data_IF_270397046335
#
_entry.id   IF_270397046335
#
_cell.length_a   1.000
_cell.length_b   1.000
_cell.length_c   1.000
_cell.angle_alpha   90.00
_cell.angle_beta   90.00
_cell.angle_gamma   90.00
#
_symmetry.space_group_name_H-M   'P 1'
#
loop_
_entity.id
_entity.type
_entity.pdbx_description
1 polymer ?
#
# COMPACT_ATOMS: atom_id res chain seq x y z
N UNK A 1 101.09 22.05 72.70
CA UNK A 1 100.43 21.71 71.39
C UNK A 1 98.96 21.72 71.26
N UNK A 2 97.77 22.20 71.33
CA UNK A 2 96.53 21.90 71.83
C UNK A 2 96.13 21.91 70.02
N UNK A 3 95.76 20.99 69.90
CA UNK A 3 94.51 20.73 68.44
C UNK A 3 93.38 20.69 68.44
N UNK A 4 92.54 22.32 67.90
CA UNK A 4 91.23 22.06 67.41
C UNK A 4 91.03 21.19 66.91
N UNK A 5 89.73 20.52 67.26
CA UNK A 5 89.41 19.35 66.43
C UNK A 5 87.74 20.00 65.95
N UNK A 6 88.20 20.11 64.44
CA UNK A 6 86.99 20.43 63.91
C UNK A 6 86.15 19.13 63.47
N UNK A 7 84.58 19.61 64.61
CA UNK A 7 83.72 18.22 64.29
C UNK A 7 82.92 18.69 63.20
N UNK A 8 83.08 17.58 62.25
CA UNK A 8 82.60 17.46 60.84
C UNK A 8 80.85 17.30 61.30
N UNK A 9 80.05 18.80 61.32
CA UNK A 9 78.62 19.17 60.98
C UNK A 9 78.49 19.33 59.74
N UNK A 10 78.85 19.20 58.63
CA UNK A 10 78.85 19.44 56.94
C UNK A 10 77.77 18.18 56.71
N UNK A 11 77.16 17.20 57.00
CA UNK A 11 76.74 16.28 56.24
C UNK A 11 75.52 15.85 56.69
N UNK A 12 75.16 16.40 57.74
CA UNK A 12 73.67 16.58 58.07
C UNK A 12 72.40 17.71 57.30
N UNK A 13 73.14 18.68 56.90
CA UNK A 13 72.80 19.46 56.12
C UNK A 13 72.52 18.90 54.59
N UNK A 14 73.01 18.83 54.27
CA UNK A 14 72.82 17.65 52.50
C UNK A 14 71.78 16.38 52.85
N UNK A 15 71.78 15.72 53.51
CA UNK A 15 70.39 15.41 53.65
C UNK A 15 68.99 15.69 53.76
N UNK A 16 68.91 17.27 54.32
CA UNK A 16 67.82 18.09 54.55
C UNK A 16 67.44 18.42 53.14
N UNK A 17 68.47 18.85 52.45
CA UNK A 17 68.28 18.83 51.05
C UNK A 17 67.97 18.57 50.24
N UNK A 18 68.50 17.37 49.66
CA UNK A 18 67.65 15.98 49.12
C UNK A 18 66.60 15.58 49.20
N UNK A 19 66.11 14.90 50.88
CA UNK A 19 64.78 15.18 51.49
C UNK A 19 63.72 16.30 50.92
N UNK A 20 64.51 17.46 50.76
CA UNK A 20 63.59 18.83 50.26
C UNK A 20 63.21 18.84 48.45
N UNK A 21 64.11 18.27 48.04
CA UNK A 21 64.03 18.56 46.70
C UNK A 21 63.25 17.33 46.26
N UNK A 22 63.33 16.02 46.71
CA UNK A 22 62.73 14.76 46.32
C UNK A 22 60.91 15.17 46.67
N UNK A 23 60.74 16.08 47.80
CA UNK A 23 59.33 15.92 48.28
C UNK A 23 59.07 17.29 47.42
N UNK A 24 59.76 17.95 46.87
CA UNK A 24 59.16 18.82 46.08
C UNK A 24 58.93 18.93 44.53
N UNK A 25 59.42 17.29 44.34
CA UNK A 25 59.57 16.50 42.80
C UNK A 25 57.89 16.24 43.11
N UNK A 26 57.72 15.42 44.33
CA UNK A 26 56.56 14.58 44.52
C UNK A 26 55.18 15.69 44.71
N UNK A 27 55.35 16.95 45.16
CA UNK A 27 54.77 17.47 45.43
C UNK A 27 53.98 17.93 43.93
N UNK A 28 55.01 18.82 43.42
CA UNK A 28 54.87 19.01 41.52
C UNK A 28 54.20 18.24 41.16
N UNK A 29 54.37 16.80 41.02
CA UNK A 29 54.39 15.75 40.04
C UNK A 29 52.62 14.93 40.66
N UNK A 30 52.16 15.39 41.59
CA UNK A 30 50.71 14.99 43.15
C UNK A 30 49.84 16.09 42.37
N UNK A 31 50.61 17.51 42.40
CA UNK A 31 49.48 18.54 41.77
C UNK A 31 49.64 18.60 40.04
N UNK A 32 49.76 18.23 39.28
CA UNK A 32 49.91 17.93 38.27
C UNK A 32 48.74 16.83 37.83
N UNK A 33 49.17 15.50 38.38
CA UNK A 33 48.06 14.48 38.36
C UNK A 33 46.52 15.46 38.86
N UNK A 34 46.40 15.99 39.99
CA UNK A 34 45.22 16.71 40.59
C UNK A 34 44.64 17.38 39.74
N UNK A 35 45.75 18.53 38.66
CA UNK A 35 45.26 19.50 38.05
C UNK A 35 44.73 18.71 36.42
N UNK A 36 45.36 17.60 36.23
CA UNK A 36 44.41 16.97 35.02
C UNK A 36 43.40 16.13 35.53
N UNK A 37 43.38 15.36 36.75
CA UNK A 37 41.82 14.96 37.39
C UNK A 37 40.81 16.10 37.34
N UNK A 38 41.17 17.12 37.26
CA UNK A 38 40.69 17.96 37.37
C UNK A 38 39.73 19.24 36.30
N UNK A 39 40.90 18.67 35.22
CA UNK A 39 40.57 19.18 33.85
C UNK A 39 39.38 18.01 33.23
N UNK A 40 39.81 16.86 33.54
CA UNK A 40 39.07 15.97 33.23
C UNK A 40 37.72 15.72 33.40
N UNK A 41 37.22 16.18 34.64
CA UNK A 41 36.20 16.56 35.40
C UNK A 41 35.43 17.24 34.47
N UNK A 42 36.12 18.11 34.64
CA UNK A 42 35.28 19.58 33.89
C UNK A 42 34.95 19.29 32.45
N UNK A 43 35.53 18.92 31.67
CA UNK A 43 35.45 17.99 30.11
C UNK A 43 34.23 17.01 30.25
N UNK A 44 33.80 16.57 31.55
CA UNK A 44 33.67 14.97 31.53
C UNK A 44 31.71 16.08 31.87
N UNK A 45 31.62 16.75 32.42
CA UNK A 45 30.54 17.71 32.85
C UNK A 45 30.09 18.61 31.56
N UNK A 46 30.71 18.89 30.77
CA UNK A 46 30.64 19.89 29.48
C UNK A 46 30.18 18.88 28.97
N UNK A 47 30.81 17.68 28.58
CA UNK A 47 30.06 16.80 28.06
C UNK A 47 28.66 16.21 28.32
N UNK A 48 28.62 15.81 29.13
CA UNK A 48 27.22 15.66 30.10
C UNK A 48 26.27 16.30 29.58
N UNK A 49 26.87 17.81 30.12
CA UNK A 49 25.55 19.18 29.32
C UNK A 49 25.40 18.91 27.86
N UNK A 50 26.27 19.17 26.97
CA UNK A 50 26.10 18.73 25.49
C UNK A 50 25.16 17.83 25.51
N UNK A 51 25.40 16.42 25.71
CA UNK A 51 24.90 15.29 25.90
C UNK A 51 23.19 15.60 26.02
N UNK A 52 22.87 16.18 27.62
CA UNK A 52 21.44 16.36 28.14
C UNK A 52 20.63 17.21 26.88
N UNK A 53 21.32 18.74 26.40
CA UNK A 53 21.33 19.39 25.84
C UNK A 53 20.64 18.79 24.42
N UNK A 54 21.63 18.12 23.89
CA UNK A 54 21.24 17.87 22.35
C UNK A 54 19.97 16.79 22.26
N UNK A 55 19.69 16.09 23.77
CA UNK A 55 18.73 14.83 23.77
C UNK A 55 17.84 15.67 23.98
N UNK A 56 17.53 16.81 25.06
CA UNK A 56 16.08 17.66 24.69
C UNK A 56 16.00 17.81 23.55
N UNK A 57 17.14 18.66 22.88
CA UNK A 57 16.61 19.01 21.06
C UNK A 57 16.18 18.04 20.32
N UNK A 58 16.54 16.98 20.70
CA UNK A 58 16.29 15.50 19.67
C UNK A 58 14.36 15.22 20.30
N UNK A 59 13.99 15.60 21.40
CA UNK A 59 13.14 14.93 21.98
C UNK A 59 11.57 16.45 21.86
N UNK A 60 12.37 17.61 20.91
CA UNK A 60 11.24 18.48 20.05
C UNK A 60 11.41 18.58 19.07
N UNK A 61 12.28 17.57 18.39
CA UNK A 61 12.20 17.84 17.02
C UNK A 61 11.47 16.35 16.53
N UNK A 62 10.60 16.76 15.76
CA UNK A 62 9.79 15.76 15.22
C UNK A 62 9.20 16.09 14.10
N UNK A 63 9.36 15.63 13.21
CA UNK A 63 9.28 15.43 11.46
C UNK A 63 8.62 14.29 10.72
N UNK A 64 8.04 14.41 10.09
CA UNK A 64 6.99 13.62 8.98
C UNK A 64 8.01 13.67 7.51
N UNK A 65 8.26 12.36 7.12
CA UNK A 65 8.45 12.02 5.62
C UNK A 65 7.60 11.78 4.73
N UNK A 66 7.21 12.56 3.42
CA UNK A 66 6.61 11.60 2.49
C UNK A 66 7.56 11.78 1.22
N UNK A 67 7.51 10.18 0.27
CA UNK A 67 8.17 10.09 -0.99
C UNK A 67 6.84 9.94 -1.93
N UNK A 68 7.68 10.40 -2.87
CA UNK A 68 6.90 10.65 -4.39
C UNK A 68 8.09 10.46 -5.43
N UNK A 69 7.29 9.79 -6.72
CA UNK A 69 7.85 10.01 -7.74
C UNK A 69 7.05 10.39 -9.07
N UNK A 70 7.31 11.19 -9.91
CA UNK A 70 6.78 11.58 -11.17
C UNK A 70 7.16 10.84 -12.22
N UNK A 71 6.35 9.95 -13.20
CA UNK A 71 5.84 9.37 -13.59
C UNK A 71 5.84 10.30 -15.24
N UNK A 72 5.60 11.08 -15.09
CA UNK A 72 5.39 12.33 -16.45
C UNK A 72 6.75 12.57 -16.99
N UNK A 73 7.65 12.48 -15.72
CA UNK A 73 9.80 12.97 -15.47
C UNK A 73 10.26 11.22 -15.38
N UNK A 74 10.46 10.53 -15.37
CA UNK A 74 10.89 9.55 -15.85
C UNK A 74 11.28 8.70 -14.28
N UNK A 75 9.90 8.89 -13.28
CA UNK A 75 10.63 8.69 -12.25
C UNK A 75 11.09 9.35 -11.19
N UNK A 76 11.32 10.66 -11.37
CA UNK A 76 11.88 11.85 -10.41
C UNK A 76 11.06 11.67 -9.21
N UNK A 77 12.23 11.32 -8.40
CA UNK A 77 12.19 11.10 -6.89
C UNK A 77 11.91 12.39 -6.20
N UNK A 78 10.56 12.46 -5.36
CA UNK A 78 10.63 13.99 -4.90
C UNK A 78 9.88 13.79 -3.09
N UNK A 79 10.86 13.95 -2.31
CA UNK A 79 11.20 13.94 -0.94
C UNK A 79 10.59 15.58 -0.18
N UNK A 80 9.40 14.83 0.08
CA UNK A 80 8.63 15.90 1.30
C UNK A 80 9.15 16.17 3.00
N UNK A 81 9.52 17.07 3.38
CA UNK A 81 9.74 17.00 4.63
C UNK A 81 8.88 17.92 5.30
N UNK A 82 7.99 17.51 6.77
CA UNK A 82 7.24 18.57 7.01
C UNK A 82 7.71 18.68 8.68
N UNK A 83 8.07 19.50 9.16
CA UNK A 83 8.59 19.86 10.47
C UNK A 83 7.41 19.74 11.19
N UNK A 84 6.98 19.38 11.95
CA UNK A 84 5.42 18.97 13.22
C UNK A 84 6.28 19.64 14.46
N UNK A 85 7.62 19.39 14.67
CA UNK A 85 7.98 19.58 16.10
C UNK A 85 8.37 21.32 16.36
N UNK A 86 9.05 21.59 17.69
CA UNK A 86 8.52 22.79 18.27
C UNK A 86 10.04 23.46 17.87
N UNK A 87 11.40 22.39 16.99
CA UNK A 87 12.54 23.40 16.62
C UNK A 87 12.48 22.93 15.24
N UNK A 88 13.55 23.95 14.58
CA UNK A 88 13.31 23.95 13.12
C UNK A 88 14.49 22.17 12.69
N UNK A 89 14.20 21.60 12.02
CA UNK A 89 14.93 20.66 11.66
C UNK A 89 15.97 20.81 10.66
N UNK A 90 16.79 20.16 11.34
CA UNK A 90 18.03 20.02 9.87
C UNK A 90 18.06 18.77 9.57
N UNK A 91 18.07 18.83 7.93
CA UNK A 91 18.42 17.20 7.13
C UNK A 91 20.00 16.88 7.41
N UNK A 92 20.59 16.38 7.47
CA UNK A 92 22.21 15.48 7.62
C UNK A 92 22.08 14.92 6.26
N UNK A 93 21.51 13.47 6.30
CA UNK A 93 21.86 12.66 5.46
C UNK A 93 20.52 11.88 4.57
N UNK A 94 20.45 11.64 2.95
CA UNK A 94 19.47 11.22 2.78
C UNK A 94 19.92 9.71 2.89
N UNK A 95 18.95 8.53 2.57
CA UNK A 95 19.53 7.17 1.93
C UNK A 95 18.37 6.27 1.50
N UNK A 96 18.54 5.88 0.28
CA UNK A 96 17.88 5.34 -0.25
C UNK A 96 18.48 4.05 -0.29
N UNK A 97 17.34 2.82 -0.41
CA UNK A 97 17.76 1.42 -0.20
C UNK A 97 16.55 0.83 -0.89
N UNK A 98 17.09 0.07 -2.35
CA UNK A 98 16.22 -0.94 -2.73
C UNK A 98 15.91 -1.99 -1.80
N UNK A 99 14.91 -2.84 -1.82
CA UNK A 99 14.97 -3.39 -0.69
C UNK A 99 14.65 -4.70 -2.18
N UNK A 100 14.05 -5.08 -3.31
CA UNK A 100 14.16 -6.28 -4.15
C UNK A 100 15.43 -6.39 -4.63
N UNK A 101 16.17 -5.32 -4.90
CA UNK A 101 17.24 -5.62 -5.75
C UNK A 101 18.54 -5.69 -5.01
N UNK A 102 19.88 -6.62 -5.30
CA UNK A 102 21.18 -7.00 -4.92
C UNK A 102 21.59 -5.74 -4.20
N UNK A 103 21.01 -4.11 -4.90
CA UNK A 103 22.20 -3.33 -4.57
C UNK A 103 22.22 -2.62 -3.22
N UNK A 104 23.18 -2.30 -2.95
CA UNK A 104 23.21 -1.32 -1.50
C UNK A 104 22.81 -0.06 -1.60
N UNK A 105 22.56 -0.40 0.12
CA UNK A 105 21.95 1.42 0.15
C UNK A 105 22.93 2.72 -0.13
N UNK A 106 22.37 3.57 -0.62
CA UNK A 106 23.10 4.68 -1.39
C UNK A 106 22.57 5.71 -0.63
N UNK A 107 23.99 6.25 0.05
CA UNK A 107 23.52 7.14 0.78
C UNK A 107 23.67 8.66 -0.39
N UNK A 108 22.98 9.90 -0.02
CA UNK A 108 22.96 11.50 -0.98
C UNK A 108 23.29 12.27 -0.10
N UNK A 109 24.05 13.14 0.17
CA UNK A 109 24.39 14.80 0.97
C UNK A 109 23.08 15.43 -0.03
N UNK A 110 23.05 16.40 0.83
CA UNK A 110 21.77 17.21 0.54
C UNK A 110 23.02 18.81 0.78
N UNK A 111 22.25 19.44 -0.21
CA UNK A 111 22.43 21.30 -0.40
C UNK A 111 22.40 21.80 0.41
N UNK A 112 22.72 22.72 1.08
CA UNK A 112 22.85 23.57 2.62
C UNK A 112 21.24 24.20 2.40
N UNK A 113 21.08 24.25 1.11
CA UNK A 113 19.77 25.48 0.77
C UNK A 113 18.45 24.75 1.13
N UNK A 114 18.67 23.49 0.85
CA UNK A 114 17.45 22.23 1.31
C UNK A 114 17.08 21.68 2.61
N UNK A 115 18.67 21.67 3.27
CA UNK A 115 18.76 21.20 4.64
C UNK A 115 17.83 21.57 5.66
N UNK A 116 17.22 22.99 6.16
CA UNK A 116 16.65 23.60 7.53
C UNK A 116 15.33 23.98 6.83
N UNK A 117 14.45 22.70 7.60
CA UNK A 117 13.21 23.36 7.81
C UNK A 117 12.23 24.17 8.94
N UNK A 118 12.15 25.09 8.81
CA UNK A 118 11.17 25.89 10.16
C UNK A 118 10.07 24.97 10.45
N UNK A 119 9.79 25.65 11.98
CA UNK A 119 8.67 24.84 12.48
C UNK A 119 7.16 25.60 11.99
N UNK A 120 6.48 24.16 11.55
CA UNK A 120 5.71 24.42 10.83
C UNK A 120 5.60 24.59 9.26
N UNK A 121 6.64 24.63 8.67
CA UNK A 121 6.76 24.32 7.07
C UNK A 121 6.78 22.96 6.84
N UNK A 122 6.89 22.66 5.37
CA UNK A 122 7.13 21.54 4.53
C UNK A 122 8.10 22.16 3.53
N UNK A 123 9.26 21.41 3.61
CA UNK A 123 10.12 21.61 2.30
C UNK A 123 10.55 20.77 1.64
N UNK A 124 10.78 20.39 0.04
CA UNK A 124 11.83 19.62 -0.52
C UNK A 124 12.90 19.04 -0.57
N UNK A 125 13.50 18.56 -0.36
CA UNK A 125 14.55 17.83 0.11
C UNK A 125 15.59 17.83 -0.93
N UNK A 126 15.75 17.88 -1.81
CA UNK A 126 15.90 16.93 -3.09
C UNK A 126 15.62 17.97 -4.57
N UNK A 127 15.58 19.08 -4.02
CA UNK A 127 14.93 20.41 -5.52
C UNK A 127 15.66 20.75 -6.07
N UNK A 128 16.95 21.39 -5.18
CA UNK A 128 17.91 22.15 -5.34
C UNK A 128 19.41 21.26 -5.93
N UNK A 129 19.40 19.79 -6.07
CA UNK A 129 20.40 19.07 -5.99
C UNK A 129 19.99 18.89 -8.10
N UNK A 130 20.61 17.80 -7.89
CA UNK A 130 21.14 16.85 -9.31
C UNK A 130 19.36 16.41 -9.40
N UNK A 131 18.58 15.67 -10.23
CA UNK A 131 17.49 14.97 -10.23
C UNK A 131 17.70 13.87 -9.87
N UNK A 132 16.95 12.97 -9.22
CA UNK A 132 17.25 11.81 -8.73
C UNK A 132 16.14 10.89 -9.45
N UNK A 133 16.60 10.17 -9.94
CA UNK A 133 15.62 8.96 -10.99
C UNK A 133 15.43 7.55 -10.25
N UNK A 134 14.48 7.00 -9.68
CA UNK A 134 14.27 5.89 -9.23
C UNK A 134 13.47 4.82 -10.94
N UNK A 135 14.28 3.28 -10.35
CA UNK A 135 13.60 2.40 -10.82
C UNK A 135 12.96 2.00 -10.55
N UNK A 136 11.17 1.80 -11.29
CA UNK A 136 10.45 0.98 -11.08
C UNK A 136 10.70 -0.67 -10.24
N UNK A 137 10.43 0.41 -8.93
CA UNK A 137 10.86 -1.11 -7.38
C UNK A 137 10.60 -0.55 -6.13
N UNK A 138 10.78 -1.38 -5.28
CA UNK A 138 10.36 -0.92 -3.61
C UNK A 138 11.74 -0.29 -2.95
N UNK A 139 11.50 0.54 -2.23
CA UNK A 139 12.69 1.60 -1.34
C UNK A 139 12.39 2.19 -0.22
N UNK A 140 12.92 1.46 0.66
CA UNK A 140 13.38 2.31 1.83
C UNK A 140 14.28 3.53 1.99
N UNK A 141 13.08 4.92 2.37
CA UNK A 141 14.45 5.98 1.72
C UNK A 141 14.08 6.59 3.73
N UNK A 142 15.06 6.66 3.88
CA UNK A 142 15.31 6.94 4.90
C UNK A 142 16.08 8.51 5.24
N UNK A 143 15.53 9.19 6.31
CA UNK A 143 15.76 10.46 6.35
C UNK A 143 16.90 10.36 7.62
N UNK A 144 17.87 11.82 7.97
CA UNK A 144 18.82 11.53 9.06
C UNK A 144 18.84 12.72 9.42
N UNK A 145 18.22 13.38 10.37
CA UNK A 145 18.42 14.79 10.76
C UNK A 145 20.03 15.24 11.34
N UNK A 146 20.31 16.08 11.24
CA UNK A 146 21.96 16.63 12.23
C UNK A 146 21.65 16.18 13.75
N UNK A 147 20.46 16.08 14.35
CA UNK A 147 20.17 15.70 15.72
C UNK A 147 20.39 14.03 16.51
N UNK A 148 20.40 13.53 14.63
CA UNK A 148 20.23 11.90 14.42
C UNK A 148 19.03 11.30 14.71
N UNK A 149 17.67 12.32 14.48
CA UNK A 149 16.92 11.54 14.08
C UNK A 149 16.38 11.14 13.26
N UNK A 150 15.87 9.45 13.31
CA UNK A 150 16.15 8.93 11.61
C UNK A 150 14.03 8.54 11.48
N UNK A 151 13.73 8.69 10.19
CA UNK A 151 12.68 8.46 9.31
C UNK A 151 13.04 7.71 8.14
N UNK A 152 11.92 6.20 8.42
CA UNK A 152 11.93 5.77 7.29
C UNK A 152 10.64 6.05 6.49
N UNK A 153 10.48 5.90 5.43
CA UNK A 153 9.36 5.59 4.53
C UNK A 153 9.81 4.50 3.53
N UNK A 154 8.70 3.85 3.58
CA UNK A 154 8.71 2.83 2.23
C UNK A 154 8.23 3.79 0.97
N UNK A 155 8.71 3.19 -0.15
CA UNK A 155 8.17 3.91 -1.22
C UNK A 155 8.05 3.00 -2.41
N UNK A 156 6.88 3.10 -3.01
CA UNK A 156 6.73 2.02 -4.12
C UNK A 156 6.92 2.79 -5.53
N UNK A 157 7.81 2.78 -6.33
CA UNK A 157 8.18 3.47 -7.78
C UNK A 157 7.12 2.48 -8.64
N UNK A 158 6.41 1.89 -8.61
CA UNK A 158 5.04 1.65 -9.58
C UNK A 158 3.97 2.03 -9.41
N UNK A 159 4.19 3.23 -9.47
CA UNK A 159 2.87 4.16 -10.06
C UNK A 159 2.63 5.49 -8.68
N UNK A 160 2.33 5.02 -7.27
CA UNK A 160 1.66 5.71 -6.19
C UNK A 160 2.35 6.24 -5.10
N UNK A 161 1.28 7.48 -4.43
CA UNK A 161 1.82 8.01 -2.76
C UNK A 161 1.83 6.63 -1.90
N UNK A 162 2.00 6.21 -1.25
CA UNK A 162 1.90 5.62 0.00
C UNK A 162 0.92 5.67 0.99
N UNK A 163 0.38 7.45 0.68
CA UNK A 163 -0.79 7.98 1.35
C UNK A 163 -1.70 6.99 0.74
N UNK A 164 -2.26 6.68 -0.55
CA UNK A 164 -3.68 6.02 -1.33
C UNK A 164 -3.49 4.63 -1.51
N UNK A 165 -4.07 3.53 -0.79
CA UNK A 165 -3.75 1.96 -1.24
C UNK A 165 -5.08 2.67 -1.82
N UNK A 166 -4.94 1.14 -3.28
CA UNK A 166 -5.62 1.14 -4.63
C UNK A 166 -6.01 0.11 -4.67
N UNK A 167 -7.05 -1.29 -4.33
CA UNK A 167 -7.48 -2.49 -4.35
C UNK A 167 -8.47 -2.47 -5.67
N UNK A 168 -8.43 -3.15 -6.86
CA UNK A 168 -9.49 -3.24 -7.57
C UNK A 168 -9.66 -5.13 -7.65
N UNK A 169 -11.34 -5.36 -7.71
CA UNK A 169 -11.90 -6.64 -7.92
C UNK A 169 -12.49 -6.38 -9.26
N UNK A 170 -12.88 -7.42 -10.12
CA UNK A 170 -13.74 -7.50 -11.11
C UNK A 170 -14.55 -8.38 -11.00
N UNK A 171 -16.12 -8.26 -11.24
CA UNK A 171 -16.90 -9.12 -11.26
C UNK A 171 -17.78 -9.08 -11.81
N UNK A 172 -18.39 -10.35 -12.42
CA UNK A 172 -18.25 -11.65 -12.22
C UNK A 172 -16.60 -11.61 -12.94
N UNK A 173 -15.61 -13.14 -12.03
CA UNK A 173 -14.49 -13.36 -12.80
C UNK A 173 -14.48 -14.51 -13.68
N UNK A 174 -15.54 -14.75 -13.74
CA UNK A 174 -16.08 -15.88 -14.87
C UNK A 174 -17.30 -15.32 -15.91
N UNK A 175 -16.80 -14.67 -17.33
CA UNK A 175 -18.02 -13.90 -18.27
C UNK A 175 -17.51 -14.77 -19.17
N UNK A 176 -18.70 -14.33 -20.25
CA UNK A 176 -19.04 -14.84 -21.44
C UNK A 176 -19.07 -13.74 -22.17
N UNK A 177 -18.81 -13.20 -23.76
CA UNK A 177 -18.52 -12.50 -24.70
C UNK A 177 -20.03 -11.55 -24.65
N UNK A 178 -20.11 -10.63 -24.82
CA UNK A 178 -20.95 -9.68 -24.61
C UNK A 178 -21.97 -9.48 -23.24
N UNK A 179 -21.58 -9.81 -21.95
CA UNK A 179 -21.55 -9.76 -20.96
C UNK A 179 -20.88 -8.64 -20.03
N UNK A 180 -21.93 -8.02 -18.97
CA UNK A 180 -20.86 -6.88 -18.01
C UNK A 180 -20.37 -7.90 -17.13
N UNK A 181 -19.25 -7.30 -17.14
CA UNK A 181 -18.20 -6.78 -16.21
C UNK A 181 -18.47 -5.28 -15.37
N UNK A 182 -18.31 -6.14 -13.83
CA UNK A 182 -18.28 -4.61 -12.88
C UNK A 182 -17.31 -4.39 -12.43
N UNK A 183 -15.95 -3.30 -12.68
CA UNK A 183 -14.83 -3.56 -11.81
C UNK A 183 -15.28 -2.21 -10.87
N UNK A 184 -14.41 -2.60 -9.95
CA UNK A 184 -14.61 -1.78 -8.41
C UNK A 184 -13.42 -1.67 -8.04
N UNK A 185 -12.93 -0.06 -8.27
CA UNK A 185 -11.80 0.02 -7.28
C UNK A 185 -11.97 0.32 -5.81
N UNK A 186 -11.16 -0.07 -4.88
CA UNK A 186 -11.60 0.06 -3.48
C UNK A 186 -10.09 1.47 -3.40
N UNK A 187 -10.09 2.65 -2.60
CA UNK A 187 -9.73 3.43 -2.42
C UNK A 187 -9.04 3.37 -1.00
N UNK A 188 -8.24 3.59 -0.50
CA UNK A 188 -8.00 3.66 1.40
C UNK A 188 -7.10 4.78 1.44
N UNK A 189 -7.53 5.48 2.35
CA UNK A 189 -6.22 6.50 3.23
C UNK A 189 -5.29 5.81 4.05
N UNK A 190 -4.80 5.55 3.63
CA UNK A 190 -3.07 4.86 5.02
C UNK A 190 -2.87 6.18 5.67
N UNK A 191 -2.67 7.02 4.90
CA UNK A 191 -1.95 8.09 5.70
C UNK A 191 -2.11 8.28 6.77
N UNK A 192 -1.79 9.45 8.22
CA UNK A 192 -1.83 10.21 8.80
C UNK A 192 -2.73 11.67 8.77
N UNK A 193 -3.32 11.74 7.66
CA UNK A 193 -3.55 13.26 7.28
C UNK A 193 -5.30 13.40 6.49
N UNK A 194 -6.11 13.81 6.66
CA UNK A 194 -6.92 13.84 5.38
C UNK A 194 -6.84 14.11 3.81
N UNK A 195 -7.07 13.15 3.27
CA UNK A 195 -6.76 13.27 1.53
C UNK A 195 -8.26 13.92 0.89
N UNK A 196 -8.18 15.19 0.63
CA UNK A 196 -9.31 15.63 -0.12
C UNK A 196 -9.55 15.58 -2.00
N UNK A 197 -10.63 15.83 -1.80
CA UNK A 197 -10.80 15.22 -3.67
C UNK A 197 -10.26 14.19 -4.34
N UNK A 198 -10.37 12.67 -3.34
CA UNK A 198 -9.99 11.61 -4.06
C UNK A 198 -11.24 11.36 -4.80
N UNK A 199 -10.52 10.96 -6.28
CA UNK A 199 -10.78 10.50 -7.43
C UNK A 199 -10.59 9.11 -7.90
N UNK A 200 -11.10 8.54 -8.48
CA UNK A 200 -10.24 7.72 -9.79
C UNK A 200 -9.95 8.24 -11.13
N UNK A 201 -8.80 7.34 -11.50
CA UNK A 201 -8.50 7.96 -12.70
C UNK A 201 -9.31 7.83 -13.81
N UNK A 202 -9.88 8.39 -14.78
CA UNK A 202 -11.08 7.80 -15.72
C UNK A 202 -10.99 7.02 -16.69
N UNK A 203 -9.24 6.85 -17.02
CA UNK A 203 -8.94 5.76 -17.72
C UNK A 203 -8.03 4.88 -17.40
N UNK A 204 -8.87 3.61 -16.96
CA UNK A 204 -7.88 2.64 -16.53
C UNK A 204 -7.86 1.64 -18.06
N UNK A 205 -6.58 1.26 -17.80
CA UNK A 205 -6.02 0.38 -19.23
C UNK A 205 -6.88 -1.11 -19.13
N UNK A 206 -7.09 -1.34 -20.05
CA UNK A 206 -7.43 -2.41 -20.22
C UNK A 206 -6.79 -3.32 -21.31
N UNK A 207 -5.99 -4.53 -21.27
CA UNK A 207 -5.34 -5.11 -21.70
C UNK A 207 -5.65 -6.88 -21.62
N UNK A 208 -6.05 -7.23 -22.82
CA UNK A 208 -5.81 -6.42 -24.10
C UNK A 208 -7.01 -5.86 -23.89
N UNK A 209 -7.41 -4.53 -24.94
CA UNK A 209 -8.19 -3.28 -25.75
C UNK A 209 -9.62 -4.37 -26.24
N UNK A 210 -10.86 -4.37 -25.14
CA UNK A 210 -11.86 -5.23 -25.36
C UNK A 210 -12.92 -4.87 -24.74
N UNK A 211 -12.85 -3.82 -24.29
CA UNK A 211 -14.01 -2.47 -23.90
C UNK A 211 -14.54 -2.27 -24.51
N UNK A 212 -15.88 -2.57 -25.26
CA UNK A 212 -16.87 -1.85 -26.03
C UNK A 212 -16.46 -0.15 -25.92
N UNK A 213 -16.86 -0.02 -25.08
CA UNK A 213 -17.64 1.31 -25.05
C UNK A 213 -16.22 1.75 -23.23
N UNK A 214 -15.76 2.89 -23.68
CA UNK A 214 -14.65 3.72 -22.69
C UNK A 214 -15.42 3.60 -21.15
N UNK A 215 -14.79 2.79 -20.26
CA UNK A 215 -15.54 2.59 -18.88
C UNK A 215 -16.04 3.35 -18.38
N UNK A 216 -17.23 3.64 -18.42
CA UNK A 216 -17.61 5.13 -17.91
C UNK A 216 -17.81 4.98 -16.34
N UNK A 217 -17.59 5.71 -15.45
CA UNK A 217 -17.92 5.79 -14.08
C UNK A 217 -19.04 5.48 -13.90
N UNK A 218 -20.13 4.62 -13.12
CA UNK A 218 -21.14 4.34 -13.00
C UNK A 218 -21.34 5.39 -11.73
N UNK A 219 -20.22 5.31 -10.40
CA UNK A 219 -20.34 5.57 -9.78
C UNK A 219 -19.63 5.65 -8.66
N UNK A 220 -18.99 7.10 -7.83
CA UNK A 220 -17.97 7.11 -7.20
C UNK A 220 -17.63 8.68 -7.32
N UNK A 221 -18.30 9.53 -6.83
CA UNK A 221 -17.59 11.25 -6.72
C UNK A 221 -16.47 11.71 -6.30
N UNK A 222 -15.67 12.58 -6.39
CA UNK A 222 -14.44 13.22 -5.18
C UNK A 222 -15.03 12.91 -4.45
N UNK A 223 -14.03 12.63 -3.23
CA UNK A 223 -14.62 11.83 -2.22
C UNK A 223 -12.92 12.77 -1.12
N UNK A 224 -13.44 12.97 0.24
CA UNK A 224 -12.18 13.53 0.96
C UNK A 224 -13.06 12.14 1.79
N UNK A 225 -11.22 11.73 2.43
CA UNK A 225 -10.98 10.39 3.12
C UNK A 225 -10.40 11.05 4.29
N UNK A 226 -10.71 10.84 5.68
CA UNK A 226 -10.16 11.03 6.61
C UNK A 226 -9.43 9.55 6.81
N UNK A 227 -8.27 9.54 7.89
CA UNK A 227 -7.50 8.54 7.68
C UNK A 227 -7.81 7.24 8.06
N UNK A 228 -7.68 6.12 7.25
CA UNK A 228 -8.07 4.57 7.47
C UNK A 228 -9.62 4.92 7.24
N UNK A 229 -10.28 6.21 6.03
CA UNK A 229 -11.36 5.91 5.32
C UNK A 229 -10.89 5.17 4.11
N UNK A 230 -12.27 4.65 3.43
CA UNK A 230 -12.51 4.48 2.17
C UNK A 230 -13.08 4.43 1.24
N UNK A 231 -13.21 4.88 -0.12
CA UNK A 231 -14.28 5.15 -1.11
C UNK A 231 -14.12 3.96 -2.26
N UNK A 232 -14.90 4.05 -2.75
CA UNK A 232 -15.46 2.78 -3.32
C UNK A 232 -15.90 3.35 -5.58
N UNK A 233 -15.37 3.15 -6.01
CA UNK A 233 -15.26 4.05 -7.93
C UNK A 233 -15.66 2.13 -8.30
N UNK A 234 -16.57 2.56 -8.99
CA UNK A 234 -17.77 1.50 -9.91
C UNK A 234 -17.82 1.77 -11.74
N UNK A 235 -16.91 1.04 -12.05
CA UNK A 235 -17.47 1.12 -14.15
C UNK A 235 -18.02 -0.63 -14.64
N UNK A 236 -18.42 -0.18 -15.27
CA UNK A 236 -19.33 -1.54 -16.02
C UNK A 236 -18.29 -1.39 -17.74
N UNK A 237 -18.28 -2.62 -17.99
CA UNK A 237 -17.19 -3.04 -19.24
C UNK A 237 -18.10 -4.10 -19.84
N UNK A 238 -18.56 -3.74 -21.12
CA UNK A 238 -18.97 -4.53 -21.97
C UNK A 238 -17.54 -5.52 -22.74
N UNK A 239 -17.73 -6.93 -22.54
CA UNK A 239 -16.38 -7.16 -23.70
C UNK A 239 -16.88 -7.69 -25.02
N UNK A 240 -16.23 -7.47 -25.89
CA UNK A 240 -16.23 -7.54 -27.50
C UNK A 240 -15.28 -9.17 -27.40
N UNK A 241 -15.87 -9.63 -28.43
CA UNK A 241 -14.90 -10.19 -29.07
C UNK A 241 -13.59 -10.16 -30.35
N UNK A 242 -12.85 -9.98 -30.57
CA UNK A 242 -11.99 -11.48 -29.92
C UNK A 242 -10.66 -11.74 -29.46
N UNK A 243 -10.05 -13.00 -29.08
CA UNK A 243 -9.14 -13.53 -28.77
C UNK A 243 -8.45 -13.34 -27.24
N UNK A 244 -8.81 -13.60 -26.35
CA UNK A 244 -7.80 -13.92 -25.09
C UNK A 244 -8.64 -14.84 -23.88
N UNK A 245 -8.44 -15.78 -23.40
CA UNK A 245 -9.15 -16.10 -22.41
C UNK A 245 -9.01 -15.04 -21.05
N UNK A 246 -8.10 -14.12 -20.66
CA UNK A 246 -8.03 -13.65 -19.55
C UNK A 246 -7.79 -11.78 -20.06
N UNK A 247 -8.90 -11.10 -19.13
CA UNK A 247 -8.70 -9.61 -19.28
C UNK A 247 -8.41 -9.27 -17.83
N UNK A 248 -7.01 -8.37 -18.63
CA UNK A 248 -6.71 -7.64 -17.05
C UNK A 248 -7.15 -5.96 -17.07
N UNK A 249 -7.46 -5.28 -15.64
CA UNK A 249 -7.88 -4.35 -15.72
C UNK A 249 -6.55 -3.87 -14.74
N UNK A 250 -6.72 -2.63 -15.16
CA UNK A 250 -5.54 -1.61 -14.21
C UNK A 250 -5.48 0.04 -14.16
N UNK A 251 -6.08 0.04 -13.41
CA UNK A 251 -6.47 1.31 -12.85
C UNK A 251 -5.48 2.12 -11.03
N UNK A 252 -5.65 3.29 -10.96
CA UNK A 252 -5.21 4.38 -9.98
C UNK A 252 -6.14 5.17 -9.62
N UNK A 253 -5.93 5.96 -9.00
CA UNK A 253 -6.72 7.10 -8.09
C UNK A 253 -5.40 8.34 -7.38
N UNK A 254 -6.15 9.03 -7.66
CA UNK A 254 -5.70 10.84 -7.53
C UNK A 254 -6.52 11.23 -6.26
N UNK A 255 -5.53 12.30 -5.21
CA UNK A 255 -6.56 13.27 -4.26
C UNK A 255 -5.42 14.12 -4.11
N UNK A 256 -5.45 14.96 -3.41
CA UNK A 256 -4.80 16.26 -2.66
C UNK A 256 -4.71 16.32 -1.28
N UNK A 257 -3.64 16.23 -1.12
CA UNK A 257 -2.55 16.12 0.47
C UNK A 257 -2.53 17.90 0.61
N UNK A 258 -3.16 18.63 1.51
CA UNK A 258 -2.25 19.96 1.92
C UNK A 258 -2.36 20.71 0.53
N UNK A 259 -2.72 20.22 -0.92
CA UNK A 259 -2.87 21.11 -2.20
C UNK A 259 -1.81 20.08 -3.20
N UNK A 260 -1.55 19.24 -2.63
CA UNK A 260 -0.12 18.46 -3.85
C UNK A 260 -1.23 17.43 -4.12
N UNK A 261 -0.87 17.49 -5.29
CA UNK A 261 -1.64 15.74 -5.78
C UNK A 261 -0.61 14.63 -5.20
N UNK A 262 -1.64 13.60 -4.53
CA UNK A 262 -1.02 12.12 -4.46
C UNK A 262 -1.71 11.09 -5.28
N UNK A 263 -0.69 9.97 -5.73
CA UNK A 263 -1.57 9.34 -6.76
C UNK A 263 -2.04 8.18 -5.63
N UNK A 264 -2.22 7.04 -6.08
CA UNK A 264 -2.33 5.52 -5.51
C UNK A 264 -1.88 4.24 -6.00
N UNK A 265 -1.27 3.60 -5.90
CA UNK A 265 -0.35 2.79 -6.41
C UNK A 265 -1.60 1.95 -7.57
N UNK A 266 -1.40 1.63 -8.73
CA UNK A 266 -2.01 1.00 -9.93
C UNK A 266 -2.33 -0.02 -9.25
N UNK A 267 -3.69 -0.54 -9.15
CA UNK A 267 -4.78 -1.80 -8.95
C UNK A 267 -4.84 -2.33 -10.11
N UNK A 268 -4.65 -3.83 -10.37
CA UNK A 268 -4.96 -4.51 -11.25
C UNK A 268 -5.94 -5.66 -10.77
N UNK A 269 -6.85 -6.22 -11.29
CA UNK A 269 -7.26 -7.75 -11.48
C UNK A 269 -8.15 -7.98 -12.63
N UNK A 270 -8.20 -9.60 -13.03
CA UNK A 270 -8.37 -10.47 -14.24
C UNK A 270 -9.53 -11.24 -14.31
N UNK A 271 -9.83 -11.31 -15.23
CA UNK A 271 -11.14 -12.08 -15.72
C UNK A 271 -10.92 -13.08 -16.46
N UNK A 272 -11.74 -13.87 -16.41
CA UNK A 272 -11.41 -15.00 -17.14
C UNK A 272 -12.84 -15.13 -18.30
N UNK A 273 -12.54 -15.03 -19.63
CA UNK A 273 -13.28 -15.14 -20.34
C UNK A 273 -13.22 -16.39 -21.08
N UNK A 274 -14.74 -17.20 -21.01
CA UNK A 274 -14.62 -17.99 -21.57
C UNK A 274 -15.61 -18.45 -23.26
N UNK A 275 -14.99 -19.41 -23.89
CA UNK A 275 -15.31 -19.01 -25.41
C UNK A 275 -16.92 -20.35 -24.86
N UNK A 276 -17.40 -20.03 -26.51
CA UNK A 276 -18.75 -21.42 -26.35
C UNK A 276 -18.13 -22.30 -26.77
N UNK A 277 -16.92 -22.48 -27.48
CA UNK A 277 -16.19 -23.79 -28.12
C UNK A 277 -15.38 -24.98 -27.58
N UNK A 278 -14.82 -24.09 -26.27
CA UNK A 278 -13.99 -25.23 -26.04
C UNK A 278 -14.57 -25.95 -25.15
N UNK A 279 -14.77 -27.42 -26.04
CA UNK A 279 -15.19 -28.70 -25.49
C UNK A 279 -14.27 -28.85 -24.56
N UNK A 280 -13.86 -29.04 -23.55
CA UNK A 280 -13.21 -30.04 -22.51
C UNK A 280 -13.10 -29.24 -21.00
N UNK A 281 -13.29 -28.40 -20.69
CA UNK A 281 -13.90 -28.03 -19.39
C UNK A 281 -15.55 -28.49 -18.98
N UNK A 282 -15.50 -29.00 -17.57
CA UNK A 282 -16.57 -29.59 -16.88
C UNK A 282 -17.86 -28.82 -17.13
N UNK A 283 -19.00 -28.82 -18.28
CA UNK A 283 -20.14 -28.54 -17.85
C UNK A 283 -20.89 -28.10 -16.58
N UNK A 284 -20.67 -27.37 -15.33
CA UNK A 284 -21.01 -26.93 -14.62
C UNK A 284 -22.81 -26.37 -15.41
N UNK A 285 -23.91 -27.49 -15.57
CA UNK A 285 -24.96 -27.07 -15.59
C UNK A 285 -25.33 -26.40 -14.49
N UNK A 286 -25.47 -25.11 -15.18
CA UNK A 286 -26.05 -24.42 -13.81
C UNK A 286 -27.49 -25.25 -14.04
N UNK A 287 -28.43 -24.92 -13.01
CA UNK A 287 -29.57 -25.59 -12.63
C UNK A 287 -30.87 -25.00 -13.70
N UNK A 288 -30.61 -23.99 -14.21
CA UNK A 288 -31.64 -23.47 -15.40
C UNK A 288 -31.46 -24.43 -16.71
N UNK A 289 -30.32 -25.06 -17.43
CA UNK A 289 -30.29 -25.78 -18.45
C UNK A 289 -30.76 -27.60 -17.96
N UNK A 290 -30.55 -27.75 -16.55
CA UNK A 290 -31.66 -28.81 -16.08
C UNK A 290 -32.91 -28.34 -15.84
N UNK A 291 -33.96 -27.24 -15.95
CA UNK A 291 -35.30 -27.28 -15.66
C UNK A 291 -35.87 -27.87 -17.17
N UNK A 292 -36.10 -29.15 -16.38
CA UNK A 292 -37.25 -30.11 -17.29
C UNK A 292 -38.24 -29.70 -17.65
N UNK A 293 -38.75 -29.91 -19.26
CA UNK A 293 -39.70 -29.19 -19.56
C UNK A 293 -41.14 -29.96 -18.59
N UNK A 294 -42.20 -28.80 -18.00
CA UNK A 294 -43.37 -29.42 -17.34
C UNK A 294 -44.28 -29.71 -18.57
N UNK A 295 -44.84 -31.13 -18.34
CA UNK A 295 -45.81 -31.63 -18.86
C UNK A 295 -47.49 -32.18 -18.46
N UNK A 296 -47.88 -31.50 -18.56
CA UNK A 296 -48.96 -31.34 -18.02
C UNK A 296 -50.30 -31.93 -18.82
N UNK A 297 -50.92 -33.20 -18.16
CA UNK A 297 -52.39 -33.66 -19.40
C UNK A 297 -53.72 -33.11 -18.23
N UNK A 298 -53.92 -32.47 -19.45
CA UNK A 298 -56.07 -32.17 -19.08
C UNK A 298 -56.28 -33.20 -19.57
N UNK A 299 -57.30 -33.92 -17.85
CA UNK A 299 -58.08 -35.00 -17.98
C UNK A 299 -59.86 -34.21 -18.04
N UNK A 300 -60.90 -34.21 -19.06
CA UNK A 300 -61.90 -33.62 -18.70
C UNK A 300 -62.35 -34.43 -16.83
N UNK A 301 -63.06 -34.05 -16.02
CA UNK A 301 -64.07 -34.75 -15.26
C UNK A 301 -65.06 -35.41 -16.04
N UNK A 302 -65.24 -36.47 -15.63
CA UNK A 302 -66.19 -37.50 -15.63
C UNK A 302 -67.35 -37.22 -15.92
N UNK A 303 -68.12 -37.09 -17.51
CA UNK A 303 -69.21 -36.31 -17.68
C UNK A 303 -70.02 -37.76 -17.98
N UNK A 304 -71.11 -37.65 -17.37
CA UNK A 304 -71.73 -38.94 -17.85
C UNK A 304 -72.49 -39.17 -19.24
N UNK A 305 -73.25 -39.65 -19.77
CA UNK A 305 -73.51 -40.51 -21.11
C UNK A 305 -74.50 -39.03 -21.78
N UNK A 306 -74.43 -37.46 -21.11
CA UNK A 306 -75.10 -36.55 -21.41
C UNK A 306 -73.94 -35.92 -23.33
N UNK A 307 -74.81 -36.14 -24.27
CA UNK A 307 -74.52 -35.70 -25.62
C UNK A 307 -73.86 -34.32 -25.73
N UNK A 308 -74.11 -33.65 -25.13
CA UNK A 308 -73.84 -32.05 -25.60
C UNK A 308 -72.81 -31.74 -24.61
N UNK A 309 -72.44 -32.66 -23.64
CA UNK A 309 -70.88 -32.58 -22.68
C UNK A 309 -69.93 -33.16 -23.55
N UNK A 310 -69.25 -32.27 -24.04
CA UNK A 310 -67.52 -32.31 -25.03
C UNK A 310 -66.55 -32.47 -23.66
N UNK A 311 -66.09 -33.57 -23.54
CA UNK A 311 -64.83 -33.27 -22.64
C UNK A 311 -63.41 -32.76 -23.89
N UNK A 312 -62.82 -31.89 -23.57
CA UNK A 312 -61.68 -31.12 -23.76
C UNK A 312 -60.35 -32.13 -23.08
N UNK A 313 -59.47 -33.37 -23.36
CA UNK A 313 -58.59 -33.58 -23.42
C UNK A 313 -57.15 -32.82 -24.04
N UNK A 314 -56.07 -33.00 -23.48
CA UNK A 314 -54.98 -32.29 -24.21
C UNK A 314 -53.71 -32.39 -22.90
N UNK A 315 -52.57 -31.84 -23.72
CA UNK A 315 -50.75 -32.10 -23.02
C UNK A 315 -50.86 -30.67 -23.67
N UNK A 316 -50.45 -30.00 -22.64
CA UNK A 316 -49.47 -28.77 -22.14
C UNK A 316 -48.21 -28.75 -21.95
N UNK A 317 -47.52 -28.74 -22.65
CA UNK A 317 -45.46 -28.45 -22.40
C UNK A 317 -45.48 -27.16 -22.55
N UNK A 318 -45.03 -26.88 -21.57
CA UNK A 318 -44.66 -25.47 -20.67
C UNK A 318 -42.89 -25.30 -21.21
N UNK A 319 -42.88 -24.42 -21.95
CA UNK A 319 -41.27 -24.33 -22.08
C UNK A 319 -40.45 -23.27 -20.60
N UNK A 320 -39.72 -23.81 -19.81
CA UNK A 320 -39.23 -23.14 -18.76
C UNK A 320 -38.24 -22.35 -19.17
N UNK A 321 -37.42 -22.23 -20.36
CA UNK A 321 -36.48 -21.19 -20.41
C UNK A 321 -36.80 -20.21 -21.78
N UNK A 322 -35.96 -18.99 -22.08
CA UNK A 322 -36.72 -17.85 -22.53
C UNK A 322 -36.02 -18.03 -23.99
N UNK A 323 -35.61 -19.59 -24.08
CA UNK A 323 -34.93 -19.91 -25.98
C UNK A 323 -36.17 -20.87 -26.55
N UNK A 324 -35.97 -20.96 -27.56
CA UNK A 324 -37.17 -21.39 -28.17
C UNK A 324 -36.67 -23.03 -28.24
N UNK A 325 -37.81 -23.78 -27.56
CA UNK A 325 -37.90 -25.36 -27.25
C UNK A 325 -38.88 -25.76 -28.66
N UNK A 326 -37.93 -27.18 -29.08
CA UNK A 326 -38.48 -28.11 -30.22
C UNK A 326 -38.88 -28.99 -29.82
N UNK A 327 -40.37 -29.51 -29.57
CA UNK A 327 -40.71 -30.49 -29.14
C UNK A 327 -40.95 -31.85 -30.49
N UNK A 328 -39.52 -32.54 -30.60
CA UNK A 328 -40.17 -33.55 -31.09
C UNK A 328 -41.17 -34.88 -31.24
N UNK A 329 -41.28 -35.36 -30.26
CA UNK A 329 -42.56 -36.29 -29.92
C UNK A 329 -43.28 -36.19 -28.36
N UNK A 330 -44.45 -35.92 -28.88
CA UNK A 330 -45.47 -36.41 -27.52
C UNK A 330 -45.98 -37.48 -27.75
N UNK A 331 -45.63 -38.90 -27.24
CA UNK A 331 -46.63 -40.10 -26.91
C UNK A 331 -47.61 -40.03 -25.81
N UNK A 332 -48.65 -40.32 -26.09
CA UNK A 332 -50.00 -40.77 -25.02
C UNK A 332 -50.54 -42.37 -25.21
N UNK A 333 -50.44 -42.78 -24.48
CA UNK A 333 -50.39 -44.11 -23.90
C UNK A 333 -51.42 -44.65 -23.01
N UNK A 334 -53.12 -44.14 -23.70
CA UNK A 334 -54.13 -44.87 -22.68
C UNK A 334 -54.25 -45.95 -22.46
N UNK A 335 -54.23 -46.51 -21.04
CA UNK A 335 -55.19 -48.07 -21.32
C UNK A 335 -56.51 -47.58 -20.58
N UNK A 336 -57.52 -48.59 -21.34
CA UNK A 336 -58.60 -48.59 -20.31
C UNK A 336 -58.78 -49.96 -20.17
N UNK A 337 -59.05 -50.01 -18.66
CA UNK A 337 -59.09 -51.81 -17.68
C UNK A 337 -60.64 -51.87 -18.63
N UNK A 338 -60.79 -53.45 -19.11
CA UNK A 338 -62.42 -53.78 -19.28
C UNK A 338 -63.53 -53.79 -17.79
N UNK A 339 -64.02 -52.97 -18.30
CA UNK A 339 -64.81 -53.16 -16.73
C UNK A 339 -65.22 -54.94 -16.36
N UNK A 340 -64.89 -54.94 -15.30
CA UNK A 340 -65.42 -56.42 -14.24
C UNK A 340 -67.12 -57.08 -14.57
N UNK A 341 -67.36 -57.56 -15.33
CA UNK A 341 -68.86 -58.14 -15.33
C UNK A 341 -68.61 -58.21 -13.95
N UNK A 342 -69.34 -57.70 -12.86
CA UNK A 342 -70.13 -58.65 -11.76
C UNK A 342 -71.16 -59.58 -12.29
N UNK A 343 -70.66 -60.63 -12.51
CA UNK A 343 -71.42 -62.27 -12.81
C UNK A 343 -72.09 -61.90 -11.42
N UNK A 344 -73.46 -62.18 -11.27
CA UNK A 344 -74.33 -61.93 -10.16
C UNK A 344 -74.77 -63.20 -10.62
#
# INVERSE_FOLDING_TARGET
>A
MKFLNFKNNRQKGISSIVGGIFFLVLMTSGFTVYYVALDTQSQMIDTQQIIADTGVAKIKEKFVVAASSDSGDSNRLSLQVVNIGNNAVEIADVWIINKTGIENATRYDLDYRDVSIPVGYSGNILENRAPLYLISDIYDIKIISSLGTIKSVEYDVAGGSNILNAQMVAIPQDVRFGENVTVILMVTNTGEFDVKEVRANTNFDVSPDQCRDPPNLIFGGPSNLAPSQSTMFFWDCILDPPLLNTITFTGNATGLLSGVSVDSNDASDSVVVRDFTSAGGTLILEQELLNRPEIFMVIPSPFGDDPNNLGLWGVNVVNPTPFPMEVSKVTITAITARPQLQDK
#
